data_IF_487604449480
#
_entry.id   IF_487604449480
#
_cell.length_a   1.000
_cell.length_b   1.000
_cell.length_c   1.000
_cell.angle_alpha   90.00
_cell.angle_beta   90.00
_cell.angle_gamma   90.00
#
_symmetry.space_group_name_H-M   'P 1'
#
loop_
_entity.id
_entity.type
_entity.pdbx_description
1 polymer ?
#
# COMPACT_ATOMS: atom_id res chain seq x y z
N UNK A 1 -22.71 7.02 -22.09
CA UNK A 1 -22.70 7.05 -20.44
C UNK A 1 -23.19 5.85 -20.02
N UNK A 2 -21.89 5.07 -19.02
CA UNK A 2 -22.45 4.10 -18.65
C UNK A 2 -22.92 4.31 -17.09
N UNK A 3 -23.95 3.99 -16.78
CA UNK A 3 -24.65 4.50 -15.55
C UNK A 3 -23.58 3.67 -14.06
N UNK A 4 -23.83 4.53 -13.11
CA UNK A 4 -22.95 4.54 -11.83
C UNK A 4 -23.45 3.58 -10.85
N UNK A 5 -24.80 2.41 -11.43
CA UNK A 5 -24.87 0.92 -10.82
C UNK A 5 -24.05 -0.16 -11.06
N UNK A 6 -22.51 0.27 -11.40
CA UNK A 6 -22.29 -1.56 -11.66
C UNK A 6 -20.76 -1.30 -10.60
N UNK A 7 -20.66 -0.24 -9.80
CA UNK A 7 -19.51 -0.63 -8.79
C UNK A 7 -19.49 -1.94 -7.94
N UNK A 8 -21.10 -1.78 -7.29
CA UNK A 8 -21.43 -2.60 -6.12
C UNK A 8 -22.05 -4.14 -7.28
N UNK A 9 -22.14 -4.49 -8.60
CA UNK A 9 -22.23 -5.60 -9.01
C UNK A 9 -21.67 -6.58 -9.20
N UNK A 10 -20.37 -6.22 -9.17
CA UNK A 10 -19.04 -6.85 -9.52
C UNK A 10 -19.23 -8.07 -7.88
N UNK A 11 -18.78 -9.35 -7.76
CA UNK A 11 -18.20 -9.98 -6.18
C UNK A 11 -16.94 -9.32 -6.07
N UNK A 12 -17.19 -9.27 -4.41
CA UNK A 12 -15.61 -9.10 -4.15
C UNK A 12 -15.66 -7.39 -4.07
N UNK A 13 -16.00 -6.07 -4.27
CA UNK A 13 -16.09 -5.07 -4.58
C UNK A 13 -15.52 -4.55 -3.00
N UNK A 14 -13.96 -4.03 -2.73
CA UNK A 14 -13.88 -3.62 -1.32
C UNK A 14 -14.72 -2.68 -0.69
N UNK A 15 -14.95 -3.08 0.83
CA UNK A 15 -15.88 -2.17 1.69
C UNK A 15 -14.85 -0.24 1.62
N UNK A 16 -15.80 0.63 1.51
CA UNK A 16 -15.44 1.93 1.44
C UNK A 16 -14.09 2.02 2.91
N UNK A 17 -13.28 3.20 2.44
CA UNK A 17 -12.31 3.72 3.61
C UNK A 17 -12.70 4.01 4.06
N UNK A 18 -12.60 3.65 5.37
CA UNK A 18 -12.57 4.95 6.51
C UNK A 18 -11.76 5.45 6.98
N UNK A 19 -10.29 4.95 7.36
CA UNK A 19 -9.47 5.17 7.96
C UNK A 19 -9.69 5.09 9.33
N UNK A 20 -10.41 4.49 9.80
CA UNK A 20 -11.05 4.03 11.53
C UNK A 20 -10.00 2.75 11.67
N UNK A 21 -9.28 2.34 12.93
CA UNK A 21 -9.18 1.41 13.78
C UNK A 21 -9.60 0.18 13.23
N UNK A 22 -8.15 -0.47 12.64
CA UNK A 22 -9.07 -1.89 11.72
C UNK A 22 -9.16 -2.32 10.22
N UNK A 23 -9.32 -0.73 9.58
CA UNK A 23 -8.98 -0.83 7.89
C UNK A 23 -7.84 0.18 7.65
N UNK A 24 -6.53 -0.51 7.93
CA UNK A 24 -5.32 -0.48 7.41
C UNK A 24 -4.80 0.00 5.60
N UNK A 25 -4.60 1.12 5.53
CA UNK A 25 -4.42 1.58 4.48
C UNK A 25 -3.95 0.44 3.13
N UNK A 26 -3.35 -0.21 3.94
CA UNK A 26 -2.97 -1.30 3.05
C UNK A 26 -3.18 -2.76 2.99
N UNK A 27 -4.64 -2.62 4.07
CA UNK A 27 -5.69 -3.73 3.87
C UNK A 27 -6.28 -3.68 2.46
N UNK A 28 -6.61 -2.25 2.42
CA UNK A 28 -7.99 -1.80 1.59
C UNK A 28 -7.20 -1.92 0.46
N UNK A 29 -5.77 -1.32 0.37
CA UNK A 29 -5.11 -1.37 -1.12
C UNK A 29 -4.97 -2.92 -1.98
N UNK A 30 -4.65 -4.06 -1.16
CA UNK A 30 -4.57 -5.06 -1.37
C UNK A 30 -6.14 -5.74 -1.74
N UNK A 31 -6.67 -5.22 -0.79
CA UNK A 31 -8.29 -5.64 -1.51
C UNK A 31 -8.65 -5.01 -2.65
N UNK A 32 -8.35 -3.89 -2.85
CA UNK A 32 -8.44 -2.67 -4.36
C UNK A 32 -8.18 -3.81 -5.22
N UNK A 33 -6.63 -4.09 -4.81
CA UNK A 33 -5.77 -4.93 -5.95
C UNK A 33 -6.17 -6.50 -6.52
N UNK A 34 -6.58 -6.75 -5.42
CA UNK A 34 -7.26 -8.17 -5.94
C UNK A 34 -8.41 -8.12 -6.30
N UNK A 35 -10.06 -7.25 -6.19
CA UNK A 35 -10.61 -6.71 -6.77
C UNK A 35 -10.27 -6.24 -8.52
N UNK A 36 -9.33 -5.80 -8.57
CA UNK A 36 -8.68 -5.29 -10.07
C UNK A 36 -8.07 -6.52 -10.75
N UNK A 37 -7.76 -7.01 -10.16
CA UNK A 37 -6.88 -8.68 -10.42
C UNK A 37 -8.01 -9.51 -11.21
N UNK A 38 -9.11 -9.80 -10.42
CA UNK A 38 -10.24 -10.44 -10.86
C UNK A 38 -11.26 -9.73 -11.92
N UNK A 39 -11.17 -8.59 -12.02
CA UNK A 39 -12.14 -7.69 -13.08
C UNK A 39 -11.29 -7.31 -13.85
N UNK A 40 -10.32 -7.88 -14.13
CA UNK A 40 -9.12 -7.18 -15.42
C UNK A 40 -9.96 -6.56 -16.63
N UNK A 41 -11.16 -7.06 -17.12
CA UNK A 41 -11.51 -6.29 -18.28
C UNK A 41 -12.30 -4.91 -17.75
N UNK A 42 -12.52 -4.94 -16.24
CA UNK A 42 -13.45 -3.72 -15.80
C UNK A 42 -12.48 -2.55 -15.61
N UNK A 43 -11.29 -2.97 -15.26
CA UNK A 43 -10.02 -1.88 -14.90
C UNK A 43 -8.38 -1.99 -15.65
N UNK A 44 -9.23 -2.22 -16.95
CA UNK A 44 -7.17 -2.38 -17.79
C UNK A 44 -6.47 -1.72 -17.82
N UNK A 45 -6.77 -0.01 -17.18
CA UNK A 45 -5.94 0.76 -17.39
C UNK A 45 -5.45 1.39 -15.74
N UNK A 46 -4.34 2.38 -15.50
CA UNK A 46 -4.12 2.60 -14.25
C UNK A 46 -5.22 3.46 -13.67
N UNK A 47 -5.17 4.35 -14.61
CA UNK A 47 -6.52 5.69 -14.14
C UNK A 47 -7.79 4.73 -13.41
N UNK A 48 -8.23 3.76 -14.71
CA UNK A 48 -9.63 3.11 -14.17
C UNK A 48 -9.61 2.69 -12.68
N UNK A 49 -8.38 1.85 -12.38
CA UNK A 49 -8.03 1.62 -11.00
C UNK A 49 -7.60 2.59 -9.46
N UNK A 50 -7.43 3.67 -10.51
CA UNK A 50 -6.74 4.98 -9.67
C UNK A 50 -8.54 5.59 -9.38
N UNK A 51 -9.47 5.80 -10.31
CA UNK A 51 -10.42 6.31 -10.06
C UNK A 51 -11.56 5.46 -9.13
N UNK A 52 -11.52 4.43 -9.23
CA UNK A 52 -11.85 3.44 -7.92
C UNK A 52 -11.55 3.68 -7.14
N UNK A 53 -10.77 3.95 -6.58
CA UNK A 53 -10.14 3.84 -5.27
C UNK A 53 -10.59 5.16 -4.68
N UNK A 54 -10.54 6.41 -5.42
CA UNK A 54 -11.08 7.58 -4.79
C UNK A 54 -12.37 7.49 -4.83
N UNK A 55 -12.63 7.08 -5.93
CA UNK A 55 -14.51 7.07 -5.53
C UNK A 55 -15.09 6.35 -4.38
N UNK A 56 -14.26 5.40 -4.03
CA UNK A 56 -14.45 4.47 -2.71
C UNK A 56 -14.17 4.92 -1.38
N UNK A 57 -13.83 6.29 -0.99
CA UNK A 57 -13.38 6.98 0.32
C UNK A 57 -14.94 6.77 0.87
N UNK A 58 -14.64 6.97 2.13
CA UNK A 58 -15.78 7.52 3.17
C UNK A 58 -15.59 9.13 3.25
N UNK A 59 -16.85 9.96 3.71
CA UNK A 59 -17.15 10.95 3.71
C UNK A 59 -16.40 11.72 4.64
N UNK A 60 -15.76 12.96 4.66
CA UNK A 60 -15.30 14.23 5.42
C UNK A 60 -13.52 14.36 4.87
N UNK A 61 -12.88 13.87 4.86
CA UNK A 61 -11.75 14.31 4.65
C UNK A 61 -10.67 13.54 3.77
N UNK A 62 -11.32 12.43 4.22
CA UNK A 62 -10.39 10.95 2.98
C UNK A 62 -11.14 11.35 1.60
N UNK A 63 -13.00 12.02 1.45
CA UNK A 63 -13.02 12.47 0.23
C UNK A 63 -12.64 13.46 -0.60
N UNK A 64 -12.48 14.84 0.19
CA UNK A 64 -11.75 16.03 -0.07
C UNK A 64 -10.86 15.92 -1.06
N UNK A 65 -9.75 14.87 0.01
CA UNK A 65 -8.43 14.40 -0.97
C UNK A 65 -8.68 13.91 -1.45
N UNK A 66 -9.52 12.49 -1.97
CA UNK A 66 -10.18 11.91 -3.22
C UNK A 66 -10.71 12.64 -4.24
N UNK A 67 -11.20 13.63 -3.82
CA UNK A 67 -12.25 15.01 -5.12
C UNK A 67 -10.66 15.77 -5.36
N UNK A 68 -9.85 15.97 -4.74
CA UNK A 68 -8.36 16.73 -5.00
C UNK A 68 -8.16 16.05 -6.18
N UNK A 69 -7.41 14.45 -6.02
CA UNK A 69 -6.97 13.83 -7.09
C UNK A 69 -7.58 13.60 -8.14
N UNK A 70 -8.90 12.96 -8.26
CA UNK A 70 -9.76 12.78 -9.26
C UNK A 70 -10.42 13.82 -9.88
N UNK A 71 -10.20 15.60 -9.47
CA UNK A 71 -10.16 16.55 -10.44
C UNK A 71 -8.73 16.80 -11.14
N UNK A 72 -7.76 16.56 -10.36
CA UNK A 72 -6.73 16.25 -11.53
C UNK A 72 -6.48 15.51 -12.67
N UNK A 73 -6.79 14.15 -12.06
CA UNK A 73 -7.47 13.31 -13.38
C UNK A 73 -7.91 13.39 -14.51
N UNK A 74 -9.14 13.91 -14.00
CA UNK A 74 -10.27 14.14 -15.30
C UNK A 74 -9.57 15.50 -16.07
N UNK A 75 -8.60 16.35 -15.33
CA UNK A 75 -8.05 17.37 -15.66
C UNK A 75 -7.37 17.12 -16.90
N UNK A 76 -6.85 15.83 -16.76
CA UNK A 76 -5.19 15.40 -17.35
C UNK A 76 -3.79 16.06 -16.96
N UNK A 77 -4.42 16.42 -15.95
CA UNK A 77 -2.77 17.07 -14.54
C UNK A 77 -1.92 15.76 -15.39
N UNK A 78 -0.34 16.96 -15.49
CA UNK A 78 0.61 15.71 -15.37
C UNK A 78 0.57 15.31 -13.58
N UNK A 79 0.68 14.64 -12.94
CA UNK A 79 0.95 14.24 -11.24
C UNK A 79 1.38 12.71 -11.61
N UNK A 80 2.76 13.22 -10.86
CA UNK A 80 3.51 11.86 -10.67
C UNK A 80 2.95 10.77 -9.97
N UNK A 81 1.91 11.43 -8.78
CA UNK A 81 1.63 10.47 -8.20
C UNK A 81 0.36 9.59 -8.81
N UNK A 82 -0.13 10.06 -9.99
CA UNK A 82 -1.30 9.58 -10.57
C UNK A 82 -0.74 8.89 -11.88
N UNK A 83 0.74 8.53 -12.32
CA UNK A 83 1.27 7.89 -13.33
C UNK A 83 1.16 6.69 -13.82
N UNK A 84 1.05 5.88 -12.19
CA UNK A 84 1.05 4.59 -12.56
C UNK A 84 -0.11 4.06 -10.58
N UNK A 85 -0.28 2.66 -11.11
CA UNK A 85 -1.00 2.05 -10.11
C UNK A 85 -0.05 2.00 -9.00
N UNK A 86 1.20 2.09 -9.13
CA UNK A 86 2.01 1.81 -7.82
C UNK A 86 2.75 3.07 -7.25
N UNK A 87 2.79 4.36 -8.17
CA UNK A 87 2.72 5.59 -7.49
C UNK A 87 1.98 6.12 -6.59
N UNK A 88 0.40 5.81 -7.55
CA UNK A 88 -0.46 5.96 -6.09
C UNK A 88 -0.70 5.64 -5.04
N UNK A 89 -0.83 4.28 -4.92
CA UNK A 89 -0.62 3.39 -3.76
C UNK A 89 0.31 3.60 -2.97
N UNK A 90 1.58 4.51 -3.35
CA UNK A 90 2.91 4.53 -2.32
C UNK A 90 2.11 6.17 -1.83
N UNK A 91 1.39 6.36 -2.76
CA UNK A 91 1.07 8.14 -1.86
C UNK A 91 -0.74 7.62 -1.37
N UNK A 92 -0.98 6.88 -0.97
CA UNK A 92 -1.80 6.63 -0.02
C UNK A 92 -1.76 6.01 0.78
N UNK A 93 -0.77 4.75 0.91
CA UNK A 93 -0.65 4.34 2.15
C UNK A 93 0.42 5.51 2.86
N UNK A 94 1.52 6.32 1.92
CA UNK A 94 1.89 7.48 2.69
C UNK A 94 0.97 8.34 3.45
N UNK A 95 0.06 8.60 2.65
CA UNK A 95 -0.70 9.80 3.99
C UNK A 95 -2.00 8.86 4.93
N UNK A 96 -2.16 7.64 4.53
CA UNK A 96 -3.46 7.43 5.42
C UNK A 96 -2.85 5.93 6.24
N UNK A 97 -1.51 5.61 5.98
CA UNK A 97 -0.69 4.39 7.18
C UNK A 97 -0.59 5.43 8.50
N UNK A 98 -1.16 4.38 9.79
CA UNK A 98 -0.84 5.11 11.13
C UNK A 98 0.84 5.18 11.02
N UNK A 99 1.64 6.12 11.84
CA UNK A 99 3.00 6.06 11.76
C UNK A 99 2.86 5.23 13.52
N UNK A 100 2.51 5.50 14.07
CA UNK A 100 2.66 4.71 15.18
C UNK A 100 2.34 3.29 15.09
N UNK A 101 1.77 2.54 14.21
CA UNK A 101 1.57 1.17 13.88
C UNK A 101 3.18 0.68 13.09
N UNK A 102 3.35 1.49 12.25
CA UNK A 102 4.78 1.79 11.54
C UNK A 102 5.76 1.12 13.21
N UNK A 103 5.88 2.26 13.64
CA UNK A 103 6.85 1.92 14.75
C UNK A 103 6.72 0.54 15.73
N UNK A 104 5.38 0.30 15.80
CA UNK A 104 5.26 -0.79 16.81
C UNK A 104 5.62 -2.21 15.94
N UNK A 105 5.32 -1.92 14.32
CA UNK A 105 5.83 -3.23 13.64
C UNK A 105 7.36 -3.10 13.70
N UNK A 106 8.02 -2.14 13.54
CA UNK A 106 9.56 -1.91 13.83
C UNK A 106 10.31 -2.22 15.07
N UNK A 107 9.77 -2.10 16.04
CA UNK A 107 10.12 -2.67 17.34
C UNK A 107 9.41 -3.86 17.84
N UNK A 108 8.61 -4.49 17.16
CA UNK A 108 8.16 -6.08 17.29
C UNK A 108 9.15 -6.78 16.18
N UNK A 109 9.66 -6.39 15.19
CA UNK A 109 10.91 -6.87 14.09
C UNK A 109 12.17 -6.60 15.22
N UNK A 110 12.32 -5.66 16.05
CA UNK A 110 13.73 -5.15 16.77
C UNK A 110 13.53 -6.41 18.23
N UNK A 111 12.39 -6.63 18.24
CA UNK A 111 12.21 -7.29 19.75
C UNK A 111 11.86 -8.55 19.50
N UNK A 112 11.77 -9.25 18.30
CA UNK A 112 11.78 -10.52 17.59
C UNK A 112 13.16 -11.33 17.97
N UNK A 113 13.21 -11.96 18.83
CA UNK A 113 14.35 -12.84 19.58
C UNK A 113 13.90 -14.37 19.05
N UNK A 114 14.92 -14.88 19.21
CA UNK A 114 14.35 -16.34 18.85
C UNK A 114 13.94 -17.16 20.10
N UNK A 115 13.18 -17.12 20.49
CA UNK A 115 12.79 -17.86 21.92
C UNK A 115 12.24 -18.78 22.25
N UNK A 116 10.87 -19.19 20.02
CA UNK A 116 10.62 -20.13 19.91
C UNK A 116 11.04 -20.81 18.86
N UNK A 117 10.61 -21.86 18.36
CA UNK A 117 10.80 -22.57 16.93
C UNK A 117 11.29 -21.94 15.70
N UNK A 118 12.50 -22.48 15.30
CA UNK A 118 12.73 -20.89 13.67
C UNK A 118 11.90 -20.94 12.95
N UNK A 119 10.77 -21.70 13.14
CA UNK A 119 9.56 -21.68 11.59
C UNK A 119 8.37 -20.92 11.83
N UNK A 120 7.90 -20.81 13.59
CA UNK A 120 7.13 -19.71 13.74
C UNK A 120 7.73 -18.34 13.83
N UNK A 121 8.94 -18.44 14.11
CA UNK A 121 9.62 -16.92 14.17
C UNK A 121 9.91 -16.20 12.59
N UNK A 122 10.22 -17.19 11.41
CA UNK A 122 10.30 -16.86 10.05
C UNK A 122 8.89 -16.78 9.54
N UNK A 123 7.91 -17.10 10.26
CA UNK A 123 6.20 -16.96 9.76
C UNK A 123 5.79 -15.43 10.20
N UNK A 124 6.33 -15.15 11.83
CA UNK A 124 5.94 -13.76 12.34
C UNK A 124 6.83 -12.62 11.50
N UNK A 125 8.16 -13.32 11.34
CA UNK A 125 8.86 -12.29 10.20
C UNK A 125 8.37 -11.70 9.13
N UNK A 126 7.90 -12.77 8.33
CA UNK A 126 7.20 -12.86 7.22
C UNK A 126 6.41 -11.70 7.11
N UNK A 127 5.35 -12.01 8.20
CA UNK A 127 3.87 -11.67 8.22
C UNK A 127 4.37 -9.84 8.47
N UNK A 128 5.00 -9.27 9.43
CA UNK A 128 5.34 -8.08 9.58
C UNK A 128 6.16 -7.59 8.75
N UNK A 129 7.24 -8.05 7.77
CA UNK A 129 8.26 -7.79 6.95
C UNK A 129 7.81 -7.53 5.68
N UNK A 130 6.78 -8.47 5.16
CA UNK A 130 6.59 -8.62 3.49
C UNK A 130 5.14 -7.76 3.67
N UNK A 131 4.12 -7.74 5.06
CA UNK A 131 2.60 -7.49 5.21
C UNK A 131 3.03 -5.61 5.05
N UNK A 132 3.60 -5.41 6.67
CA UNK A 132 3.17 -4.37 7.76
C UNK A 132 4.70 -3.45 6.78
N UNK A 133 6.19 -3.46 6.49
CA UNK A 133 7.10 -3.33 6.27
C UNK A 133 7.56 -2.54 5.12
N UNK A 134 7.51 -4.02 4.13
CA UNK A 134 8.04 -4.03 2.70
C UNK A 134 7.31 -2.64 2.00
N UNK A 135 6.12 -2.50 2.00
CA UNK A 135 5.23 -1.67 1.24
C UNK A 135 5.26 -0.31 1.54
N UNK A 136 5.08 -0.16 2.94
CA UNK A 136 5.55 1.07 3.45
C UNK A 136 6.99 1.90 2.67
N UNK A 137 8.07 1.08 3.61
CA UNK A 137 9.49 1.20 2.80
C UNK A 137 9.44 1.88 1.31
N UNK A 138 8.58 0.57 0.48
CA UNK A 138 8.37 1.20 -0.65
C UNK A 138 8.02 2.15 -1.13
N UNK A 139 6.93 2.60 -0.44
CA UNK A 139 5.59 3.65 -0.85
C UNK A 139 6.72 5.19 -0.15
N UNK A 140 7.57 4.94 0.78
CA UNK A 140 7.86 6.38 1.82
C UNK A 140 9.38 6.47 0.61
N UNK A 141 10.06 5.28 0.21
CA UNK A 141 10.92 5.66 -0.93
C UNK A 141 10.57 6.35 -1.84
N UNK A 142 9.79 5.92 -2.50
CA UNK A 142 8.73 6.32 -3.75
C UNK A 142 8.49 7.95 -3.45
N UNK A 143 7.78 8.46 -2.48
CA UNK A 143 7.56 9.44 -2.15
C UNK A 143 8.84 10.67 -1.76
N UNK A 144 10.25 10.04 -1.17
CA UNK A 144 11.01 10.41 -1.19
C UNK A 144 12.03 11.03 -2.26
N UNK A 145 11.80 10.69 -3.18
CA UNK A 145 12.55 10.64 -4.32
C UNK A 145 12.15 12.09 -5.22
N UNK A 146 11.07 12.61 -4.46
CA UNK A 146 10.26 13.94 -4.94
C UNK A 146 11.22 14.81 -4.17
N UNK A 147 11.11 14.45 -2.76
CA UNK A 147 12.82 15.14 -1.63
C UNK A 147 13.57 14.97 -1.24
N UNK A 148 14.71 15.45 -2.27
CA UNK A 148 16.09 15.46 -1.66
C UNK A 148 16.56 14.79 -0.27
N UNK A 149 17.33 13.95 -0.19
CA UNK A 149 17.90 13.37 0.52
C UNK A 149 17.58 13.00 2.04
N UNK A 150 17.31 11.32 2.18
CA UNK A 150 18.31 10.52 3.39
C UNK A 150 17.98 9.23 3.48
N UNK A 151 18.29 8.42 2.69
CA UNK A 151 18.58 7.42 2.16
C UNK A 151 19.32 6.54 3.48
N UNK A 152 19.17 6.18 4.72
CA UNK A 152 20.19 5.42 5.64
C UNK A 152 20.91 4.15 5.41
N UNK A 153 21.94 3.98 5.18
CA UNK A 153 23.20 2.89 4.33
C UNK A 153 22.49 1.67 5.49
N UNK A 154 21.92 1.62 6.38
CA UNK A 154 22.11 0.08 7.12
C UNK A 154 21.14 -0.59 7.38
N UNK A 155 20.01 -0.70 5.59
CA UNK A 155 18.91 -1.50 5.10
C UNK A 155 20.02 -2.23 4.44
N UNK A 156 20.59 -1.50 3.03
CA UNK A 156 21.32 -2.24 2.55
C UNK A 156 22.14 -3.62 3.13
N UNK A 157 23.05 -3.30 4.03
CA UNK A 157 23.81 -4.37 4.40
C UNK A 157 22.99 -5.35 5.01
N UNK A 158 21.92 -5.87 5.72
CA UNK A 158 20.96 -6.73 6.46
C UNK A 158 20.11 -7.35 5.33
N UNK A 159 20.33 -6.86 3.86
CA UNK A 159 19.98 -7.75 2.62
C UNK A 159 20.76 -8.74 2.27
N UNK A 160 21.81 -8.36 2.16
CA UNK A 160 22.92 -8.93 1.72
C UNK A 160 23.45 -10.37 2.64
N UNK A 161 23.41 -10.01 4.01
CA UNK A 161 23.64 -11.44 5.10
C UNK A 161 22.59 -12.46 5.35
N UNK A 162 21.36 -12.26 4.35
CA UNK A 162 20.72 -13.49 3.97
C UNK A 162 20.86 -14.20 2.42
N UNK A 163 21.42 -13.50 1.50
CA UNK A 163 21.80 -14.35 0.32
C UNK A 163 22.36 -14.80 0.37
N UNK A 164 24.33 -14.77 0.86
CA UNK A 164 24.34 -15.69 1.19
C UNK A 164 24.53 -16.93 2.32
N UNK A 165 23.22 -17.22 2.68
CA UNK A 165 22.91 -18.29 3.66
C UNK A 165 22.17 -19.17 2.98
N UNK A 166 21.92 -19.12 1.55
CA UNK A 166 21.40 -20.25 0.67
C UNK A 166 22.91 -21.86 1.23
N UNK A 167 21.91 -22.55 1.82
CA UNK A 167 22.29 -23.42 2.53
C UNK A 167 23.20 -24.41 1.30
N UNK A 168 24.27 -24.79 1.79
CA UNK A 168 24.60 -25.98 1.18
C UNK A 168 24.03 -27.28 1.77
N UNK A 169 23.65 -28.36 1.01
CA UNK A 169 22.82 -29.88 1.52
C UNK A 169 21.69 -30.21 0.72
#
# INVERSE_FOLDING_TARGET
MRSLAHFNRLPYAPEEFSGKKGNTAMSFILDCKTYFDVNTSSFPTHEAKIMCVLMNLEEGILKQWGQYYLNKLLAGDQDQHLDSWQAFQAEFVANWSDPAALQVAERRINKLKQTALASDHATEFRVIAGGELEWSNSALMAASTGSSSLFCPQQAHKAHYWTDNRLPG
#
